data_IF_950310428499
#
_entry.id   IF_950310428499
#
_cell.length_a   1.000
_cell.length_b   1.000
_cell.length_c   1.000
_cell.angle_alpha   90.00
_cell.angle_beta   90.00
_cell.angle_gamma   90.00
#
_symmetry.space_group_name_H-M   'P 1'
#
loop_
_entity.id
_entity.type
_entity.pdbx_description
1 polymer ?
#
# COMPACT_ATOMS: atom_id res chain seq x y z
N UNK A 1 10.22 -9.69 5.55
CA UNK A 1 9.90 -9.41 4.61
C UNK A 1 8.56 -10.44 4.45
N UNK A 2 9.29 -11.86 4.11
CA UNK A 2 8.86 -13.05 3.59
C UNK A 2 7.44 -13.67 4.62
N UNK A 3 7.38 -13.35 5.80
CA UNK A 3 6.67 -13.92 6.81
C UNK A 3 5.13 -12.98 6.67
N UNK A 4 5.63 -11.65 6.33
CA UNK A 4 4.39 -10.87 5.64
C UNK A 4 3.75 -10.85 4.33
N UNK A 5 4.49 -11.42 3.20
CA UNK A 5 4.42 -11.88 2.20
C UNK A 5 3.01 -13.09 2.22
N UNK A 6 3.64 -13.98 3.21
CA UNK A 6 2.87 -14.99 3.10
C UNK A 6 1.55 -15.03 3.52
N UNK A 7 1.29 -13.73 4.58
CA UNK A 7 -0.06 -13.39 5.12
C UNK A 7 -1.00 -13.07 4.25
N UNK A 8 0.07 -11.95 3.55
CA UNK A 8 -1.19 -11.41 2.52
C UNK A 8 -1.29 -12.01 1.46
N UNK A 9 -0.71 -13.33 0.80
CA UNK A 9 -0.67 -14.09 0.36
C UNK A 9 -2.22 -15.16 1.02
N UNK A 10 -2.18 -15.04 2.04
CA UNK A 10 -3.41 -16.26 2.61
C UNK A 10 -4.68 -15.01 2.37
N UNK A 11 -4.66 -14.02 2.57
CA UNK A 11 -5.61 -13.66 2.57
C UNK A 11 -6.13 -13.33 1.20
N UNK A 12 -5.62 -13.04 0.34
CA UNK A 12 -5.54 -13.02 -1.12
C UNK A 12 -6.63 -14.38 -1.13
N UNK A 13 -6.14 -15.50 -1.27
CA UNK A 13 -6.46 -16.88 -0.98
C UNK A 13 -7.44 -16.88 -0.51
N UNK A 14 -7.91 -16.40 0.53
CA UNK A 14 -9.46 -16.40 1.55
C UNK A 14 -10.38 -15.80 0.50
N UNK A 15 -10.17 -14.49 0.01
CA UNK A 15 -11.33 -13.73 -0.49
C UNK A 15 -11.16 -13.70 -2.24
N UNK A 16 -10.70 -14.82 -2.32
CA UNK A 16 -10.35 -15.35 -4.04
C UNK A 16 -10.14 -14.05 -4.92
N UNK A 17 -8.80 -13.47 -4.45
CA UNK A 17 -8.17 -12.20 -5.31
C UNK A 17 -6.99 -13.12 -5.83
N UNK A 18 -6.51 -13.10 -6.87
CA UNK A 18 -5.32 -12.91 -7.80
C UNK A 18 -3.71 -13.07 -6.83
N UNK A 19 -3.48 -14.55 -7.05
CA UNK A 19 -2.15 -14.60 -6.16
C UNK A 19 -1.51 -15.71 -7.45
N UNK A 20 -0.63 -14.75 -7.70
CA UNK A 20 0.23 -15.44 -8.75
C UNK A 20 1.47 -16.28 -8.20
N UNK A 21 2.12 -17.54 -9.35
CA UNK A 21 2.85 -18.60 -8.75
C UNK A 21 4.26 -18.14 -9.50
N UNK A 22 4.14 -17.06 -11.04
CA UNK A 22 5.37 -16.12 -11.43
C UNK A 22 5.23 -14.66 -11.33
N UNK A 23 6.27 -13.90 -11.83
CA UNK A 23 6.19 -12.66 -11.88
C UNK A 23 5.40 -12.77 -13.23
N UNK A 24 4.46 -11.56 -13.15
CA UNK A 24 3.70 -11.16 -13.98
C UNK A 24 3.21 -9.93 -14.17
N UNK A 25 2.87 -8.94 -14.82
CA UNK A 25 1.83 -7.59 -15.15
C UNK A 25 0.53 -8.03 -14.35
N UNK A 26 0.03 -6.98 -13.95
CA UNK A 26 -1.47 -7.22 -13.59
C UNK A 26 -2.13 -7.15 -15.02
N UNK A 27 -3.50 -7.22 -14.94
CA UNK A 27 -4.25 -7.10 -16.19
C UNK A 27 -4.69 -5.22 -16.40
N UNK A 28 -4.55 -4.67 -17.43
CA UNK A 28 -4.12 -3.68 -17.60
C UNK A 28 -5.80 -3.23 -18.68
N UNK A 29 -6.52 -1.77 -18.44
CA UNK A 29 -7.15 -1.16 -19.85
C UNK A 29 -6.19 -0.12 -19.76
N UNK A 30 -5.56 -0.54 -21.12
CA UNK A 30 -4.33 0.86 -21.22
C UNK A 30 -4.50 2.13 -21.47
N UNK A 31 -5.83 2.58 -21.83
CA UNK A 31 -6.14 3.71 -22.26
C UNK A 31 -6.82 4.44 -20.56
N UNK A 32 -7.69 3.87 -19.84
CA UNK A 32 -7.84 4.05 -18.58
C UNK A 32 -6.72 4.06 -17.51
N UNK A 33 -5.76 2.98 -17.36
CA UNK A 33 -4.62 3.32 -16.84
C UNK A 33 -3.40 4.28 -17.11
N UNK A 34 -3.32 4.35 -18.22
CA UNK A 34 -2.45 5.55 -18.89
C UNK A 34 -3.26 7.06 -18.25
N UNK A 35 -4.34 7.08 -18.40
CA UNK A 35 -5.25 8.42 -18.27
C UNK A 35 -5.24 8.48 -16.28
N UNK A 36 -5.05 7.36 -15.60
CA UNK A 36 -4.81 7.47 -14.57
C UNK A 36 -3.46 8.36 -13.93
N UNK A 37 -2.49 7.13 -14.85
CA UNK A 37 -0.76 7.69 -14.10
C UNK A 37 -0.62 9.26 -14.53
N UNK A 38 -0.82 9.97 -16.21
CA UNK A 38 -1.14 10.82 -16.13
C UNK A 38 -1.71 12.36 -15.23
N UNK A 39 -2.77 11.70 -14.49
CA UNK A 39 -3.29 12.51 -13.59
C UNK A 39 -2.45 12.95 -12.46
N UNK A 40 -1.69 11.59 -11.68
CA UNK A 40 -1.41 11.31 -11.17
C UNK A 40 0.68 12.55 -11.14
N UNK A 41 0.73 12.48 -12.31
CA UNK A 41 2.31 13.60 -12.95
C UNK A 41 1.59 14.43 -12.59
N UNK A 42 0.42 15.25 -13.21
CA UNK A 42 -0.13 15.97 -13.55
C UNK A 42 -0.37 17.30 -12.15
N UNK A 43 -0.85 16.55 -10.85
CA UNK A 43 -0.83 16.60 -9.47
C UNK A 43 0.68 16.74 -8.67
N UNK A 44 1.46 15.93 -9.11
CA UNK A 44 2.68 16.29 -9.06
C UNK A 44 3.00 17.60 -9.24
N UNK A 45 2.84 17.81 -10.86
CA UNK A 45 3.26 18.94 -11.84
C UNK A 45 2.95 20.31 -11.00
N UNK A 46 1.73 20.34 -10.51
CA UNK A 46 0.58 21.34 -9.73
C UNK A 46 1.26 21.63 -8.71
N UNK A 47 1.60 20.26 -8.11
CA UNK A 47 2.08 20.77 -6.60
C UNK A 47 3.43 21.18 -6.39
N UNK A 48 4.35 20.80 -7.29
CA UNK A 48 5.50 21.49 -7.60
C UNK A 48 5.84 23.51 -7.99
N UNK A 49 4.55 23.64 -8.80
CA UNK A 49 4.56 25.05 -9.61
C UNK A 49 3.65 25.98 -8.77
N UNK A 50 3.21 25.59 -7.07
CA UNK A 50 2.27 26.50 -6.22
C UNK A 50 3.99 27.50 -5.57
N UNK A 51 4.81 26.87 -5.67
CA UNK A 51 6.17 28.18 -4.78
C UNK A 51 6.05 27.77 -3.56
N UNK A 52 5.11 26.97 -2.94
CA UNK A 52 4.87 26.73 -1.31
C UNK A 52 6.19 25.94 -1.19
N UNK A 53 6.58 25.92 -0.16
CA UNK A 53 7.82 25.16 0.64
C UNK A 53 6.66 23.79 0.97
N UNK A 54 6.72 22.96 0.08
CA UNK A 54 5.73 21.72 0.58
C UNK A 54 5.97 21.12 2.14
N UNK A 55 5.27 21.00 3.29
CA UNK A 55 5.17 20.37 4.10
C UNK A 55 5.93 18.76 4.52
N UNK A 56 7.06 18.33 5.46
CA UNK A 56 7.46 17.00 5.49
C UNK A 56 6.18 15.84 4.93
N UNK A 57 5.01 15.86 5.06
CA UNK A 57 3.71 15.44 5.20
C UNK A 57 3.31 15.52 3.48
N UNK A 58 3.87 16.60 3.00
CA UNK A 58 3.67 16.66 1.52
C UNK A 58 4.48 15.94 0.38
N UNK A 59 5.78 16.15 1.19
CA UNK A 59 7.21 15.76 0.14
C UNK A 59 6.80 14.14 0.24
N UNK A 60 6.87 13.50 1.46
CA UNK A 60 6.15 11.93 1.81
C UNK A 60 4.64 11.47 0.79
N UNK A 61 4.12 12.68 0.48
CA UNK A 61 2.88 12.61 -0.23
C UNK A 61 3.22 12.02 -2.02
N UNK A 62 3.99 13.19 -1.78
CA UNK A 62 4.42 13.39 -3.49
C UNK A 62 5.21 11.88 -4.00
N UNK A 63 6.39 11.82 -3.30
CA UNK A 63 6.88 10.63 -3.60
C UNK A 63 6.15 9.44 -3.45
N UNK A 64 5.47 9.12 -2.73
CA UNK A 64 4.30 7.79 -2.78
C UNK A 64 3.07 7.98 -4.13
N UNK A 65 3.19 9.39 -4.66
CA UNK A 65 2.38 9.06 -5.78
C UNK A 65 3.01 8.89 -7.24
N UNK A 66 4.31 9.23 -6.94
CA UNK A 66 5.59 9.71 -8.04
C UNK A 66 5.52 7.91 -8.21
N UNK A 67 6.05 7.36 -7.11
CA UNK A 67 6.40 5.77 -7.57
C UNK A 67 4.73 4.93 -7.68
N UNK A 68 3.60 5.49 -8.00
CA UNK A 68 2.43 4.95 -8.18
C UNK A 68 2.20 4.99 -9.45
N UNK A 69 2.25 6.13 -9.84
CA UNK A 69 2.50 6.60 -11.46
C UNK A 69 3.33 5.85 -12.27
N UNK A 70 4.47 5.55 -11.66
CA UNK A 70 5.46 5.16 -12.81
C UNK A 70 5.80 3.39 -12.90
N UNK A 71 4.98 2.73 -11.39
CA UNK A 71 4.36 1.39 -11.60
C UNK A 71 3.15 1.13 -12.58
N UNK A 72 2.22 2.16 -12.94
CA UNK A 72 1.15 2.04 -13.82
C UNK A 72 1.91 2.45 -15.03
N UNK A 73 2.78 2.99 -15.29
CA UNK A 73 3.02 3.02 -16.30
C UNK A 73 3.95 2.22 -17.20
N UNK A 74 4.69 1.04 -16.04
CA UNK A 74 5.51 0.23 -16.50
C UNK A 74 4.56 -0.52 -16.71
N UNK A 75 3.54 -1.05 -15.97
CA UNK A 75 2.64 -1.98 -16.41
C UNK A 75 1.62 -1.88 -17.61
N UNK A 76 1.37 -0.46 -18.23
CA UNK A 76 0.85 -0.32 -19.34
C UNK A 76 1.80 -0.21 -20.20
N UNK A 77 3.31 -0.37 -20.32
CA UNK A 77 4.14 -0.39 -21.59
C UNK A 77 4.96 -2.03 -21.69
N UNK A 78 4.34 -2.63 -20.54
CA UNK A 78 4.84 -4.36 -20.83
C UNK A 78 5.82 -4.55 -20.09
N UNK A 79 6.34 -3.47 -19.07
CA UNK A 79 7.66 -3.82 -19.21
C UNK A 79 8.10 -4.15 -17.19
N UNK A 80 8.04 -5.93 -17.09
CA UNK A 80 7.87 -6.19 -16.23
C UNK A 80 9.33 -6.29 -15.04
N UNK A 81 10.29 -5.69 -15.65
CA UNK A 81 11.14 -5.10 -14.99
C UNK A 81 11.45 -4.04 -14.25
N UNK A 82 10.76 -3.08 -15.04
CA UNK A 82 10.42 -1.55 -14.03
C UNK A 82 9.64 -1.57 -13.38
N UNK A 83 8.21 -2.67 -13.71
CA UNK A 83 7.12 -2.85 -12.83
C UNK A 83 8.04 -2.86 -11.33
N UNK A 84 8.56 -4.03 -11.38
CA UNK A 84 9.19 -4.65 -10.09
C UNK A 84 10.17 -3.70 -9.37
N UNK A 85 10.65 -2.92 -10.06
CA UNK A 85 11.36 -1.99 -9.76
C UNK A 85 10.91 -0.95 -9.13
N UNK A 86 9.90 0.03 -9.33
CA UNK A 86 8.64 0.79 -8.79
C UNK A 86 7.95 0.10 -7.61
N UNK A 87 7.56 -1.35 -8.04
CA UNK A 87 7.13 -1.97 -6.88
C UNK A 87 7.67 -2.16 -5.48
N UNK A 88 9.61 -2.01 -6.06
CA UNK A 88 9.98 -2.28 -4.65
C UNK A 88 10.55 -0.84 -3.83
N UNK A 89 10.34 0.10 -5.03
CA UNK A 89 10.47 1.77 -4.60
C UNK A 89 9.45 2.34 -3.47
N UNK A 90 7.84 1.61 -4.07
CA UNK A 90 6.98 1.81 -3.11
C UNK A 90 6.77 1.34 -1.97
N UNK A 91 7.43 -0.11 -2.02
CA UNK A 91 7.74 -0.59 -0.77
C UNK A 91 8.58 0.27 0.83
N UNK A 92 9.69 1.29 -0.11
CA UNK A 92 10.87 1.56 0.31
C UNK A 92 10.05 2.42 0.63
N UNK A 93 9.52 3.34 0.44
CA UNK A 93 8.49 4.85 0.40
C UNK A 93 7.45 4.24 1.54
N UNK A 94 7.14 3.48 1.34
CA UNK A 94 5.75 3.13 2.16
C UNK A 94 6.66 2.34 4.11
N UNK A 95 7.67 2.09 3.70
CA UNK A 95 8.37 1.25 5.26
C UNK A 95 9.40 2.92 5.59
N UNK A 96 9.37 3.63 4.89
CA UNK A 96 10.00 5.32 5.23
C UNK A 96 9.13 6.06 5.82
N UNK A 97 7.36 5.90 5.44
CA UNK A 97 6.74 6.61 6.16
C UNK A 97 6.52 6.31 7.59
N UNK A 98 6.63 4.74 8.46
CA UNK A 98 6.95 4.41 9.33
C UNK A 98 8.47 4.72 9.83
N UNK A 99 9.64 4.97 9.47
CA UNK A 99 10.70 5.15 10.55
C UNK A 99 10.37 6.97 10.46
N UNK A 100 9.89 7.33 9.33
CA UNK A 100 9.26 9.07 9.79
C UNK A 100 7.98 9.75 10.74
N UNK A 101 7.48 8.56 11.09
CA UNK A 101 6.59 8.57 12.19
C UNK A 101 7.02 8.15 13.31
N UNK A 102 8.12 7.29 13.60
CA UNK A 102 7.90 6.02 14.87
C UNK A 102 7.25 5.42 14.70
N UNK A 103 6.42 5.05 13.59
CA UNK A 103 4.95 4.21 13.92
C UNK A 103 5.64 2.82 14.06
N UNK A 104 4.61 1.86 14.85
CA UNK A 104 5.57 0.28 14.99
C UNK A 104 4.88 -0.54 13.70
N UNK A 105 5.68 -0.71 12.68
CA UNK A 105 4.79 -0.86 11.41
C UNK A 105 4.56 -2.94 11.42
N UNK A 106 5.71 -3.33 11.89
CA UNK A 106 5.30 -4.88 12.29
C UNK A 106 4.03 -4.93 13.04
N UNK A 107 4.03 -4.05 14.18
CA UNK A 107 3.01 -4.70 14.77
C UNK A 107 1.31 -4.48 14.32
N UNK A 108 1.59 -3.08 13.54
CA UNK A 108 0.14 -3.08 13.08
C UNK A 108 -0.10 -3.67 11.67
N UNK A 109 0.69 -3.65 11.17
CA UNK A 109 0.84 -4.74 10.04
C UNK A 109 -0.16 -5.87 10.62
N UNK A 110 0.57 -7.09 11.36
CA UNK A 110 0.08 -8.19 11.91
C UNK A 110 -1.21 -7.95 12.62
N UNK A 111 -1.69 -6.42 13.18
CA UNK A 111 -3.38 -6.14 13.61
C UNK A 111 -4.43 -6.03 12.51
N UNK A 112 -3.55 -5.58 11.52
CA UNK A 112 -4.32 -5.45 10.06
C UNK A 112 -4.73 -6.91 9.34
N UNK A 113 -3.61 -7.47 9.13
CA UNK A 113 -3.98 -8.70 9.20
C UNK A 113 -4.65 -9.74 10.13
N UNK A 114 -4.56 -9.76 11.03
CA UNK A 114 -5.73 -10.27 11.70
C UNK A 114 -6.82 -9.95 11.82
N UNK A 115 -7.24 -8.29 11.29
CA UNK A 115 -8.82 -7.52 11.03
C UNK A 115 -9.18 -8.21 10.03
N UNK A 116 -8.03 -8.42 8.38
CA UNK A 116 -8.42 -8.75 7.48
C UNK A 116 -9.02 -10.22 7.21
N UNK A 117 -8.33 -11.61 8.04
CA UNK A 117 -8.83 -12.79 8.25
C UNK A 117 -10.02 -12.66 8.98
N UNK A 118 -10.97 -11.93 9.69
CA UNK A 118 -12.29 -11.63 10.09
C UNK A 118 -13.39 -11.05 9.23
N UNK A 119 -12.63 -10.71 8.02
CA UNK A 119 -14.07 -10.51 6.70
C UNK A 119 -13.81 -11.89 5.91
N UNK A 120 -15.23 -11.65 5.63
CA UNK A 120 -15.60 -12.98 4.30
C UNK A 120 -15.26 -12.78 2.93
N UNK A 121 -15.22 -13.15 1.88
CA UNK A 121 -15.13 -13.46 1.08
C UNK A 121 -16.38 -12.08 0.32
N UNK A 122 -15.51 -11.47 -0.58
CA UNK A 122 -16.15 -10.46 -1.54
C UNK A 122 -16.87 -10.09 -2.37
N UNK A 123 -17.46 -9.00 -2.51
CA UNK A 123 -18.46 -8.92 -3.98
C UNK A 123 -17.12 -8.67 -4.74
N UNK A 124 -17.79 -8.88 -5.98
CA UNK A 124 -16.61 -8.63 -7.33
C UNK A 124 -16.48 -7.69 -7.51
N UNK A 125 -16.76 -6.38 -7.36
CA UNK A 125 -16.50 -5.22 -8.14
C UNK A 125 -15.13 -4.40 -7.38
N UNK A 126 -14.77 -4.42 -6.18
CA UNK A 126 -13.87 -4.20 -5.46
C UNK A 126 -12.25 -4.72 -5.06
N UNK A 127 -11.94 -6.20 -5.15
CA UNK A 127 -11.25 -6.71 -4.27
C UNK A 127 -10.64 -6.57 -2.95
N UNK A 128 -11.86 -6.32 -2.43
CA UNK A 128 -12.06 -6.05 -0.62
C UNK A 128 -12.86 -6.65 0.01
N UNK A 129 -12.53 -7.75 0.78
CA UNK A 129 -13.70 -8.28 1.70
C UNK A 129 -14.41 -6.99 2.23
N UNK A 130 -15.59 -7.85 2.28
CA UNK A 130 -17.08 -7.03 2.99
C UNK A 130 -17.14 -7.20 4.65
N UNK A 131 -17.17 -6.73 5.01
CA UNK A 131 -17.58 -6.74 6.48
C UNK A 131 -18.86 -7.40 6.78
N UNK A 132 -18.24 -8.87 7.43
CA UNK A 132 -19.46 -9.92 7.63
C UNK A 132 -19.65 -9.69 9.70
N UNK A 133 -20.80 -10.17 9.91
CA UNK A 133 -21.15 -10.31 11.15
C UNK A 133 -20.39 -10.79 12.20
N UNK A 134 -19.32 -11.15 11.85
CA UNK A 134 -18.11 -11.64 13.07
C UNK A 134 -17.17 -10.60 12.51
N UNK A 135 -16.81 -9.76 12.00
CA UNK A 135 -15.98 -8.36 11.44
C UNK A 135 -15.16 -8.08 13.39
N UNK A 136 -14.06 -8.12 13.09
CA UNK A 136 -13.32 -7.34 14.35
C UNK A 136 -12.26 -6.19 13.84
N UNK A 137 -12.61 -5.28 14.39
CA UNK A 137 -11.92 -3.97 13.71
C UNK A 137 -10.46 -4.08 14.37
N UNK A 138 -9.31 -3.38 13.89
CA UNK A 138 -7.63 -3.40 13.81
C UNK A 138 -8.25 -2.76 15.30
N UNK A 139 -7.53 -3.01 16.69
CA UNK A 139 -6.91 -2.55 17.74
C UNK A 139 -5.93 -1.82 17.24
N UNK A 140 -5.71 -1.07 16.74
CA UNK A 140 -4.81 0.24 16.63
C UNK A 140 -4.54 0.99 17.34
N UNK A 141 -5.02 1.69 18.25
CA UNK A 141 -5.13 2.59 19.70
C UNK A 141 -4.30 1.63 20.86
N UNK A 142 -4.39 0.55 21.07
CA UNK A 142 -3.84 -0.44 22.12
C UNK A 142 -2.29 -0.71 21.83
N UNK A 143 -2.43 -0.57 20.41
CA UNK A 143 -0.97 -0.68 19.58
C UNK A 143 0.16 0.81 19.71
N UNK A 144 -0.65 1.62 19.78
CA UNK A 144 -0.07 2.70 19.75
C UNK A 144 0.42 3.10 21.25
N UNK A 145 -0.67 2.68 22.08
CA UNK A 145 -0.61 3.14 23.85
C UNK A 145 0.75 2.06 24.46
N UNK A 146 0.99 1.01 23.47
CA UNK A 146 2.02 0.36 24.15
C UNK A 146 3.05 0.14 23.81
N UNK A 147 2.99 1.57 22.18
CA UNK A 147 4.73 1.35 22.00
C UNK A 147 4.96 2.79 22.25
N UNK A 148 4.60 3.42 22.82
CA UNK A 148 4.95 4.74 23.68
C UNK A 148 5.42 4.47 25.19
N UNK A 149 4.83 3.33 25.84
CA UNK A 149 5.45 3.12 26.89
C UNK A 149 6.83 2.49 26.95
N UNK A 150 7.28 1.62 25.99
CA UNK A 150 8.36 1.08 25.85
C UNK A 150 9.80 1.87 25.96
N UNK A 151 9.19 3.21 25.28
CA UNK A 151 10.20 4.63 25.34
C UNK A 151 10.79 5.33 26.71
N UNK A 152 9.85 4.50 27.86
CA UNK A 152 9.76 5.81 29.09
C UNK A 152 10.08 4.75 30.02
N UNK A 153 10.63 3.07 29.79
CA UNK A 153 11.21 2.14 31.14
C UNK A 153 12.49 1.99 29.96
N UNK A 154 13.61 3.12 29.50
CA UNK A 154 14.59 2.90 29.37
C UNK A 154 15.46 3.60 29.77
#
# INVERSE_FOLDING_TARGET
MEKKIAKVTEFHRSIGEKVADDAELLEQNIEADRKLANGLRELIAKSMSDGQRGSHLNRRALMAIEELAEWIEAHTEGDLVAAADALGDRIYVLLGDAVATGLPASELFDEVHRSNMTKRATSADSGKGTKSDSFEAPNIAGILGRASQKEIDV
#
